data_IF_314824657794
#
_entry.id   IF_314824657794
#
_cell.length_a   1.000
_cell.length_b   1.000
_cell.length_c   1.000
_cell.angle_alpha   90.00
_cell.angle_beta   90.00
_cell.angle_gamma   90.00
#
_symmetry.space_group_name_H-M   'P 1'
#
loop_
_entity.id
_entity.type
_entity.pdbx_description
1 polymer ?
#
# COMPACT_ATOMS: atom_id res chain seq x y z
N UNK A 1 -76.16 1.14 -0.12
CA UNK A 1 -75.66 0.30 -1.18
C UNK A 1 -74.25 -0.06 -1.64
N UNK A 2 -73.98 -0.88 -1.37
CA UNK A 2 -72.56 -1.71 -1.93
C UNK A 2 -71.46 -0.49 -2.47
N UNK A 3 -70.20 -1.27 -2.58
CA UNK A 3 -69.42 -1.44 -1.92
C UNK A 3 -67.80 -1.03 -2.26
N UNK A 4 -66.75 -1.33 -1.20
CA UNK A 4 -65.66 -1.16 -0.90
C UNK A 4 -65.04 -2.25 -1.42
N UNK A 5 -64.24 -2.44 -3.10
CA UNK A 5 -63.61 -3.70 -3.27
C UNK A 5 -61.95 -3.60 -2.58
N UNK A 6 -61.84 -4.90 -1.81
CA UNK A 6 -60.19 -5.26 -1.08
C UNK A 6 -59.41 -5.50 -2.11
N UNK A 7 -58.65 -5.07 -2.20
CA UNK A 7 -57.38 -5.65 -2.67
C UNK A 7 -55.92 -6.04 -1.74
N UNK A 8 -55.95 -7.44 -1.69
CA UNK A 8 -54.62 -7.93 -0.79
C UNK A 8 -53.32 -7.67 -1.58
N UNK A 9 -52.62 -6.91 -1.17
CA UNK A 9 -51.52 -7.03 -1.25
C UNK A 9 -50.66 -8.04 -0.36
N UNK A 10 -50.26 -9.34 -1.44
CA UNK A 10 -49.59 -10.54 -1.26
C UNK A 10 -48.16 -9.75 -1.33
N UNK A 11 -47.29 -9.23 -0.20
CA UNK A 11 -46.11 -9.01 0.08
C UNK A 11 -44.97 -10.51 0.32
N UNK A 12 -44.64 -10.47 -0.77
CA UNK A 12 -43.74 -11.64 -0.60
C UNK A 12 -42.05 -11.25 -0.21
N UNK A 13 -42.41 -11.57 1.36
CA UNK A 13 -40.90 -11.87 2.16
C UNK A 13 -39.87 -12.86 1.41
N UNK A 14 -39.30 -12.27 0.51
CA UNK A 14 -37.87 -13.16 0.04
C UNK A 14 -36.85 -12.95 0.98
N UNK A 15 -36.28 -13.62 1.99
CA UNK A 15 -35.77 -14.01 2.68
C UNK A 15 -34.38 -13.53 1.85
N UNK A 16 -33.40 -12.39 1.92
CA UNK A 16 -32.50 -11.74 1.23
C UNK A 16 -31.52 -12.87 2.16
N UNK A 17 -30.29 -13.63 1.28
CA UNK A 17 -29.39 -13.81 2.12
C UNK A 17 -28.83 -12.85 2.00
N UNK A 18 -28.06 -12.51 3.44
CA UNK A 18 -27.28 -11.94 3.68
C UNK A 18 -25.61 -12.72 3.21
N UNK A 19 -25.19 -11.67 2.71
CA UNK A 19 -23.65 -12.31 1.83
C UNK A 19 -23.22 -12.16 3.18
N UNK A 20 -22.45 -13.42 3.83
CA UNK A 20 -21.18 -13.47 4.80
C UNK A 20 -20.47 -12.27 4.56
N UNK A 21 -20.05 -11.73 4.71
CA UNK A 21 -18.62 -10.85 4.63
C UNK A 21 -17.71 -11.70 5.01
N UNK A 22 -16.72 -11.67 4.51
CA UNK A 22 -15.38 -12.41 4.47
C UNK A 22 -14.61 -12.11 5.82
N UNK A 23 -14.09 -13.18 6.75
CA UNK A 23 -13.10 -12.45 7.63
C UNK A 23 -12.13 -11.45 7.18
N UNK A 24 -11.38 -10.83 7.97
CA UNK A 24 -10.15 -9.70 7.81
C UNK A 24 -9.37 -9.62 8.62
N UNK A 25 -7.93 -9.50 8.17
CA UNK A 25 -7.06 -9.36 9.05
C UNK A 25 -6.41 -7.92 9.01
N UNK A 26 -5.77 -6.79 9.73
CA UNK A 26 -5.25 -5.99 9.87
C UNK A 26 -3.27 -6.48 9.94
N UNK A 27 -2.60 -6.77 9.12
CA UNK A 27 -1.19 -7.29 9.12
C UNK A 27 0.01 -6.22 9.80
N UNK A 28 -0.50 -5.00 8.99
CA UNK A 28 0.32 -4.08 9.64
C UNK A 28 -0.85 -2.30 9.45
N UNK A 29 -0.84 -1.90 10.96
CA UNK A 29 -1.64 -0.87 11.11
C UNK A 29 -0.30 0.18 11.45
N UNK A 30 -0.03 1.17 10.76
CA UNK A 30 0.56 2.28 11.03
C UNK A 30 -0.19 3.25 11.32
N UNK A 31 -1.29 3.63 10.92
CA UNK A 31 -2.39 4.91 11.51
C UNK A 31 -3.24 4.95 10.55
N UNK A 32 -4.21 5.86 10.98
CA UNK A 32 -5.44 6.17 10.72
C UNK A 32 -5.39 6.00 8.84
N UNK A 33 -6.54 5.54 8.43
CA UNK A 33 -6.32 5.41 7.07
C UNK A 33 -6.66 6.39 6.06
N UNK A 34 -7.06 7.74 7.24
CA UNK A 34 -7.17 8.70 6.35
C UNK A 34 -5.65 9.32 6.38
N UNK A 35 -4.64 9.18 6.63
CA UNK A 35 -3.57 9.33 6.33
C UNK A 35 -2.54 8.41 6.07
N UNK A 36 -3.09 7.09 5.42
CA UNK A 36 -2.36 6.17 5.21
C UNK A 36 -2.33 5.60 3.67
N UNK A 37 -1.95 4.83 2.98
CA UNK A 37 -2.30 3.73 1.87
C UNK A 37 -2.77 2.78 2.28
N UNK A 38 -3.85 2.19 2.35
CA UNK A 38 -4.82 1.29 3.01
C UNK A 38 -4.36 0.19 1.57
N UNK A 39 -3.19 -1.37 1.82
CA UNK A 39 -3.37 -2.08 0.42
C UNK A 39 -4.16 -3.08 1.25
N UNK A 40 -4.70 -3.78 0.61
CA UNK A 40 -5.86 -4.84 0.75
C UNK A 40 -5.15 -6.04 -0.31
N UNK A 41 -4.55 -7.34 0.49
CA UNK A 41 -5.01 -8.92 0.04
C UNK A 41 -5.45 -9.67 -0.32
N UNK A 42 -5.88 -10.03 -1.26
CA UNK A 42 -6.63 -11.06 -1.30
C UNK A 42 -6.38 -12.64 -1.49
N UNK A 43 -6.73 -13.67 -1.15
CA UNK A 43 -6.16 -15.04 -1.77
C UNK A 43 -7.24 -15.36 -2.55
N UNK A 44 -6.92 -16.25 -3.54
CA UNK A 44 -7.47 -17.02 -4.35
C UNK A 44 -7.01 -18.63 -4.06
N UNK A 45 -7.56 -20.18 -4.79
CA UNK A 45 -6.64 -20.75 -4.50
C UNK A 45 -6.65 -21.63 -3.04
N UNK A 46 -6.99 -20.72 -2.33
CA UNK A 46 -6.79 -21.21 -0.77
C UNK A 46 -8.01 -21.71 -0.15
N UNK A 47 -7.74 -22.75 0.24
CA UNK A 47 -9.00 -23.67 0.98
C UNK A 47 -8.93 -23.05 2.00
N UNK A 48 -10.72 -23.56 3.30
CA UNK A 48 -10.44 -22.98 4.10
C UNK A 48 -9.48 -23.54 5.29
N UNK A 49 -8.68 -24.70 4.97
CA UNK A 49 -7.55 -25.43 5.80
C UNK A 49 -6.16 -24.82 5.18
N UNK A 50 -5.98 -24.01 4.39
CA UNK A 50 -5.29 -23.18 3.62
C UNK A 50 -5.06 -21.99 4.17
N UNK A 51 -5.92 -21.34 5.20
CA UNK A 51 -5.72 -19.91 5.18
C UNK A 51 -4.88 -19.23 6.41
N UNK A 52 -4.27 -20.28 6.87
CA UNK A 52 -2.70 -19.96 7.49
C UNK A 52 -1.68 -19.77 6.59
N UNK A 53 -1.76 -20.78 5.50
CA UNK A 53 -0.37 -20.80 4.53
C UNK A 53 -0.59 -19.34 3.57
N UNK A 54 -2.52 -18.82 3.37
CA UNK A 54 -2.75 -17.64 2.63
C UNK A 54 -1.41 -16.28 3.69
N UNK A 55 -2.69 -16.45 4.80
CA UNK A 55 -1.42 -15.50 5.68
C UNK A 55 0.09 -15.67 5.78
N UNK A 56 0.99 -16.58 5.88
CA UNK A 56 1.75 -16.61 5.70
C UNK A 56 2.85 -16.17 4.46
N UNK A 57 2.22 -16.27 3.38
CA UNK A 57 2.66 -15.97 2.04
C UNK A 57 1.70 -14.37 1.92
N UNK A 58 1.66 -14.17 2.39
CA UNK A 58 1.14 -12.48 2.26
C UNK A 58 1.86 -11.53 3.01
N UNK A 59 2.33 -12.56 4.36
CA UNK A 59 3.62 -11.35 5.32
C UNK A 59 4.93 -11.80 4.26
N UNK A 60 5.12 -12.64 3.77
CA UNK A 60 6.59 -13.10 2.52
C UNK A 60 6.12 -11.98 1.34
N UNK A 61 5.26 -11.88 0.84
CA UNK A 61 4.94 -10.79 -0.21
C UNK A 61 5.16 -9.72 0.21
N UNK A 62 4.71 -9.02 1.58
CA UNK A 62 4.88 -7.80 2.01
C UNK A 62 5.83 -7.90 2.26
N UNK A 63 6.66 -8.71 2.73
CA UNK A 63 8.42 -8.62 3.56
C UNK A 63 8.78 -8.30 1.76
N UNK A 64 8.65 -9.10 0.73
CA UNK A 64 9.35 -8.51 -0.37
C UNK A 64 8.58 -6.95 -0.81
N UNK A 65 8.17 -6.40 -0.92
CA UNK A 65 7.30 -5.58 -0.92
C UNK A 65 7.56 -4.69 -0.58
N UNK A 66 7.94 -4.25 0.68
CA UNK A 66 9.03 -3.57 1.69
C UNK A 66 10.29 -3.15 1.44
N UNK A 67 10.74 -4.41 0.88
CA UNK A 67 12.35 -4.18 0.81
C UNK A 67 12.35 -4.10 -0.09
N UNK A 68 12.10 -3.35 -1.09
CA UNK A 68 11.95 -2.43 -2.92
C UNK A 68 12.02 -1.19 -2.09
N UNK A 69 13.23 -0.47 -2.91
CA UNK A 69 13.02 1.30 -2.99
C UNK A 69 11.82 1.43 -4.23
N UNK A 70 10.96 2.37 -3.73
CA UNK A 70 11.08 3.26 -2.59
C UNK A 70 9.99 3.13 -1.45
N UNK A 71 9.20 1.66 -1.93
CA UNK A 71 8.62 1.53 -0.34
C UNK A 71 9.09 0.82 0.68
N UNK A 72 10.63 0.11 0.81
CA UNK A 72 11.19 0.72 2.16
C UNK A 72 10.98 1.59 3.07
N UNK A 73 11.86 2.53 2.15
CA UNK A 73 11.68 3.71 3.15
C UNK A 73 10.50 4.54 3.76
N UNK A 74 9.50 4.02 3.17
CA UNK A 74 8.25 4.42 2.70
C UNK A 74 6.98 3.50 3.59
N UNK A 75 7.46 2.61 4.46
CA UNK A 75 6.59 1.63 4.92
C UNK A 75 5.44 2.25 5.88
N UNK A 76 6.25 2.93 6.99
CA UNK A 76 5.51 3.80 8.12
C UNK A 76 3.99 4.15 7.19
N UNK A 77 3.88 4.62 6.18
CA UNK A 77 2.93 5.47 5.35
C UNK A 77 2.03 4.38 4.74
N UNK A 78 2.05 2.83 5.02
CA UNK A 78 1.02 1.88 4.73
C UNK A 78 0.42 1.37 5.40
N UNK A 79 -1.00 0.72 5.93
CA UNK A 79 -1.52 0.09 6.06
C UNK A 79 -1.78 -1.25 5.40
N UNK A 80 -1.79 -2.38 6.02
CA UNK A 80 -2.09 -3.74 5.06
C UNK A 80 -3.07 -4.29 6.04
N UNK A 81 -3.90 -5.26 4.93
CA UNK A 81 -5.01 -5.47 5.24
C UNK A 81 -5.06 -7.15 4.54
N UNK A 82 -5.62 -8.16 4.76
CA UNK A 82 -5.61 -8.93 4.00
C UNK A 82 -7.81 -9.62 4.26
N UNK A 83 -8.10 -10.40 3.06
CA UNK A 83 -9.30 -11.11 3.27
C UNK A 83 -8.96 -12.26 3.16
N UNK A 84 -9.83 -13.20 3.89
CA UNK A 84 -9.48 -14.46 3.85
C UNK A 84 -10.65 -15.01 2.81
N UNK A 85 -10.38 -14.75 1.32
CA UNK A 85 -11.15 -15.41 0.19
C UNK A 85 -11.07 -16.71 0.18
N UNK A 86 -12.26 -17.80 0.88
CA UNK A 86 -12.14 -18.93 0.73
C UNK A 86 -12.31 -19.62 -0.55
N UNK A 87 -11.50 -20.41 -1.45
CA UNK A 87 -11.79 -21.51 -2.39
C UNK A 87 -12.44 -22.51 -2.24
N UNK A 88 -13.02 -23.45 -3.02
CA UNK A 88 -13.41 -24.92 -2.96
C UNK A 88 -12.08 -25.75 -3.15
N UNK A 89 -11.76 -25.34 -4.15
CA UNK A 89 -10.21 -26.11 -4.56
C UNK A 89 -9.03 -25.27 -3.97
N UNK A 90 -8.06 -26.45 -4.28
CA UNK A 90 -6.45 -25.81 -4.03
C UNK A 90 -6.15 -25.40 -5.56
N UNK A 91 -5.30 -24.38 -5.80
CA UNK A 91 -4.26 -24.28 -7.19
C UNK A 91 -5.47 -22.91 -8.10
N UNK A 92 -4.63 -23.04 -9.42
CA UNK A 92 -5.52 -22.39 -10.32
C UNK A 92 -6.01 -22.98 -11.86
N UNK A 93 -6.67 -22.68 -12.46
CA UNK A 93 -6.53 -23.00 -13.92
C UNK A 93 -5.82 -22.80 -14.55
N UNK A 94 -5.39 -24.13 -15.92
CA UNK A 94 -4.28 -24.32 -16.47
C UNK A 94 -5.12 -25.21 -17.69
N UNK A 95 -5.55 -24.34 -18.73
CA UNK A 95 -6.57 -24.43 -19.57
C UNK A 95 -5.22 -25.41 -20.98
N UNK A 96 -4.12 -25.54 -21.01
CA UNK A 96 -3.39 -25.88 -22.17
C UNK A 96 -2.96 -27.15 -21.51
N UNK A 97 -3.27 -27.74 -19.72
CA UNK A 97 -2.76 -28.91 -19.50
C UNK A 97 -4.23 -29.52 -18.82
N UNK A 98 -5.58 -29.07 -19.59
CA UNK A 98 -6.48 -29.50 -18.93
C UNK A 98 -6.78 -29.03 -17.39
N UNK A 99 -6.35 -28.86 -16.68
CA UNK A 99 -6.41 -28.53 -15.37
C UNK A 99 -7.72 -27.55 -15.02
N UNK A 100 -8.63 -27.52 -14.14
CA UNK A 100 -9.75 -26.45 -13.99
C UNK A 100 -9.56 -26.89 -12.51
N UNK A 101 -10.17 -25.77 -11.66
CA UNK A 101 -10.68 -25.49 -10.19
C UNK A 101 -11.15 -24.55 -9.51
N UNK A 102 -12.06 -24.90 -9.14
CA UNK A 102 -13.26 -24.14 -8.41
C UNK A 102 -12.90 -23.59 -7.45
N UNK A 103 -12.37 -22.34 -7.79
CA UNK A 103 -11.67 -20.75 -6.87
C UNK A 103 -12.37 -19.88 -7.04
N UNK A 104 -12.43 -19.23 -5.35
CA UNK A 104 -13.38 -18.07 -5.24
C UNK A 104 -13.33 -17.16 -6.52
N UNK A 105 -12.29 -16.75 -7.16
CA UNK A 105 -11.83 -15.38 -8.06
C UNK A 105 -11.66 -16.01 -9.11
N UNK A 106 -11.85 -17.57 -9.44
CA UNK A 106 -11.62 -17.70 -10.62
C UNK A 106 -9.86 -17.78 -11.40
N UNK A 107 -9.15 -17.72 -10.73
CA UNK A 107 -7.57 -17.81 -11.42
C UNK A 107 -7.60 -18.30 -12.53
N UNK A 108 -6.78 -17.97 -13.32
CA UNK A 108 -6.82 -18.91 -14.64
C UNK A 108 -5.50 -18.05 -15.00
N UNK A 109 -4.52 -19.24 -15.70
CA UNK A 109 -3.21 -19.02 -16.52
C UNK A 109 -3.41 -18.99 -18.01
N UNK A 110 -2.56 -18.39 -19.00
CA UNK A 110 -2.57 -18.39 -20.17
C UNK A 110 -3.77 -17.75 -21.00
N UNK A 111 -3.99 -16.84 -19.48
CA UNK A 111 -4.90 -15.64 -20.07
C UNK A 111 -4.80 -14.96 -22.01
N UNK A 112 -5.57 -14.50 -22.68
CA UNK A 112 -4.89 -14.26 -23.82
C UNK A 112 -3.93 -15.00 -24.48
N UNK A 113 -4.05 -15.97 -24.72
CA UNK A 113 -3.02 -17.54 -25.06
C UNK A 113 -1.52 -17.27 -25.01
N UNK A 114 -1.06 -16.41 -23.62
CA UNK A 114 0.25 -16.16 -22.66
C UNK A 114 0.57 -16.92 -21.69
N UNK A 115 1.04 -18.08 -22.17
CA UNK A 115 1.76 -19.07 -20.75
C UNK A 115 1.45 -18.62 -19.15
N UNK A 116 2.37 -17.40 -19.01
CA UNK A 116 2.62 -16.58 -18.02
C UNK A 116 1.58 -15.86 -17.12
N UNK A 117 0.37 -15.67 -18.17
CA UNK A 117 -0.39 -14.71 -18.16
C UNK A 117 -1.77 -15.40 -16.89
N UNK A 118 -1.40 -14.61 -15.76
CA UNK A 118 -2.38 -14.96 -14.30
C UNK A 118 -2.97 -14.15 -14.71
N UNK A 119 -4.48 -13.94 -14.17
CA UNK A 119 -5.38 -13.19 -13.97
C UNK A 119 -6.53 -14.22 -13.10
N UNK A 120 -7.36 -12.97 -12.23
CA UNK A 120 -8.34 -13.26 -11.87
C UNK A 120 -10.26 -12.67 -12.37
N UNK A 121 -10.87 -13.11 -11.58
CA UNK A 121 -12.24 -12.28 -11.92
C UNK A 121 -12.33 -10.83 -11.41
N UNK A 122 -11.73 -9.90 -12.14
CA UNK A 122 -11.51 -8.69 -11.39
C UNK A 122 -13.27 -8.29 -10.78
N UNK A 123 -14.05 -8.20 -11.10
CA UNK A 123 -15.04 -7.76 -10.32
C UNK A 123 -15.77 -8.95 -8.90
N UNK A 124 -15.03 -9.77 -8.76
CA UNK A 124 -15.39 -10.55 -7.74
C UNK A 124 -14.12 -10.18 -6.67
N UNK A 125 -13.20 -9.76 -6.95
CA UNK A 125 -12.09 -9.82 -6.37
C UNK A 125 -12.03 -8.15 -5.77
N UNK A 126 -12.81 -7.06 -6.57
CA UNK A 126 -13.36 -5.96 -6.32
C UNK A 126 -13.96 -6.18 -5.13
N UNK A 127 -15.09 -6.83 -5.44
CA UNK A 127 -16.53 -7.26 -4.27
C UNK A 127 -16.04 -7.56 -2.88
N UNK A 128 -14.91 -8.51 -2.88
CA UNK A 128 -14.67 -9.22 -1.66
C UNK A 128 -13.82 -8.05 -0.95
N UNK A 129 -12.37 -7.17 -1.45
CA UNK A 129 -11.75 -6.34 -1.50
C UNK A 129 -12.91 -5.63 -0.16
N UNK A 130 -14.02 -5.04 -0.46
CA UNK A 130 -15.06 -4.13 -0.16
C UNK A 130 -15.36 -4.94 1.64
N UNK A 131 -14.42 -5.95 1.43
CA UNK A 131 -15.08 -6.36 3.28
C UNK A 131 -13.90 -5.56 4.25
N UNK A 132 -12.75 -5.06 3.88
CA UNK A 132 -11.99 -4.79 4.54
C UNK A 132 -12.14 -3.41 5.33
N UNK A 133 -11.69 -3.13 6.05
CA UNK A 133 -11.74 -1.48 6.84
C UNK A 133 -11.79 -0.48 5.88
N UNK A 134 -10.73 -0.34 5.08
CA UNK A 134 -10.28 0.73 4.12
C UNK A 134 -9.25 0.03 2.89
N UNK A 135 -9.46 0.88 1.64
CA UNK A 135 -9.06 0.19 0.54
C UNK A 135 -8.74 1.33 -0.36
N UNK A 136 -7.26 1.18 -0.70
CA UNK A 136 -6.78 1.99 -1.55
C UNK A 136 -6.18 1.28 -3.05
N UNK A 137 -5.90 0.01 -2.74
CA UNK A 137 -5.41 -1.15 -3.50
C UNK A 137 -5.59 -2.43 -3.23
N UNK A 138 -5.98 -3.49 -4.41
CA UNK A 138 -5.85 -4.83 -4.26
C UNK A 138 -4.53 -5.29 -4.80
N UNK A 139 -4.01 -6.50 -3.72
CA UNK A 139 -3.83 -7.59 -4.45
C UNK A 139 -3.71 -9.01 -4.80
N UNK A 140 -3.83 -9.62 -5.16
CA UNK A 140 -4.32 -11.11 -5.61
C UNK A 140 -3.32 -11.79 -5.27
N UNK A 141 -3.17 -12.86 -4.38
CA UNK A 141 -1.79 -13.72 -4.30
C UNK A 141 -2.78 -15.04 -4.61
N UNK A 142 -2.50 -15.65 -5.56
CA UNK A 142 -3.38 -17.31 -6.26
C UNK A 142 -1.95 -18.15 -5.45
N UNK A 143 -2.98 -19.14 -4.92
CA UNK A 143 -2.52 -20.36 -4.25
C UNK A 143 -1.79 -21.11 -5.64
N UNK A 144 -0.68 -20.95 -6.29
CA UNK A 144 -0.32 -21.69 -7.01
C UNK A 144 1.23 -22.00 -7.34
N UNK A 145 2.04 -23.02 -7.24
CA UNK A 145 3.24 -22.93 -7.66
C UNK A 145 4.29 -22.16 -8.82
N UNK A 146 3.14 -22.23 -10.15
CA UNK A 146 3.35 -22.21 -11.29
C UNK A 146 4.27 -20.35 -11.14
N UNK A 147 5.04 -20.22 -11.82
CA UNK A 147 5.57 -18.52 -11.87
C UNK A 147 4.51 -17.60 -13.08
N UNK A 148 3.84 -17.00 -12.34
CA UNK A 148 3.02 -16.01 -12.94
C UNK A 148 2.58 -15.07 -12.47
N UNK A 149 1.47 -13.54 -12.77
CA UNK A 149 1.47 -12.63 -12.86
C UNK A 149 0.62 -11.81 -13.57
N UNK A 150 -0.13 -10.51 -13.16
CA UNK A 150 -0.35 -9.54 -14.16
C UNK A 150 -0.75 -8.30 -13.08
N UNK A 151 -0.80 -7.10 -13.92
CA UNK A 151 -0.87 -5.72 -13.34
C UNK A 151 -2.42 -5.26 -14.18
N UNK A 152 -2.28 -4.09 -13.73
CA UNK A 152 -3.92 -3.24 -14.20
C UNK A 152 -4.66 -2.80 -12.95
N UNK A 153 -6.05 -2.59 -12.97
CA UNK A 153 -6.52 -2.17 -11.25
C UNK A 153 -6.42 -2.87 -10.49
N UNK A 154 -6.19 -4.44 -10.42
CA UNK A 154 -5.53 -4.65 -9.51
C UNK A 154 -4.45 -5.45 -9.97
N UNK A 155 -3.15 -6.21 -8.90
CA UNK A 155 -1.96 -6.92 -9.28
C UNK A 155 -2.43 -8.06 -8.48
N UNK A 156 -1.65 -9.17 -9.91
CA UNK A 156 -2.48 -10.74 -9.31
C UNK A 156 -0.67 -11.42 -9.39
N UNK A 157 -0.65 -11.92 -8.58
CA UNK A 157 0.52 -12.90 -8.20
C UNK A 157 0.73 -14.39 -8.07
N UNK A 158 1.56 -15.32 -8.02
CA UNK A 158 1.78 -16.38 -7.96
C UNK A 158 2.35 -16.42 -6.89
N UNK A 159 2.83 -18.07 -5.67
CA UNK A 159 3.04 -17.72 -4.75
C UNK A 159 4.43 -18.15 -5.00
N UNK A 160 4.74 -18.58 -6.30
CA UNK A 160 6.03 -18.79 -6.65
C UNK A 160 7.52 -17.62 -6.50
N UNK A 161 8.45 -18.11 -6.19
CA UNK A 161 9.62 -17.49 -5.31
C UNK A 161 9.85 -15.87 -5.92
N UNK A 162 9.81 -16.14 -7.57
CA UNK A 162 10.33 -14.91 -8.01
C UNK A 162 8.98 -14.12 -8.79
N UNK A 163 7.73 -14.62 -8.05
CA UNK A 163 6.58 -13.89 -8.99
C UNK A 163 6.56 -12.57 -8.11
N UNK A 164 6.73 -12.47 -7.19
CA UNK A 164 6.93 -10.64 -6.14
C UNK A 164 7.77 -9.86 -7.00
N UNK A 165 8.59 -10.14 -8.22
CA UNK A 165 9.41 -9.30 -8.94
C UNK A 165 8.58 -8.70 -10.22
N UNK A 166 7.54 -9.81 -10.10
CA UNK A 166 6.68 -9.24 -11.15
C UNK A 166 5.58 -8.26 -10.52
N UNK A 167 4.67 -8.41 -9.33
CA UNK A 167 4.39 -7.46 -8.44
C UNK A 167 4.86 -6.14 -8.75
N UNK A 168 6.09 -6.18 -8.16
CA UNK A 168 6.71 -4.69 -7.67
C UNK A 168 6.71 -4.26 -9.43
N UNK A 169 6.89 -4.90 -10.33
CA UNK A 169 7.24 -4.04 -11.69
C UNK A 169 5.57 -3.87 -11.87
N UNK A 170 4.90 -4.53 -11.81
CA UNK A 170 3.47 -4.00 -12.01
C UNK A 170 2.34 -3.16 -11.06
N UNK A 171 2.89 -2.92 -9.94
CA UNK A 171 2.92 -1.60 -8.97
C UNK A 171 3.54 -0.79 -9.59
N UNK A 172 4.15 -0.48 -10.07
CA UNK A 172 4.90 0.09 -11.19
C UNK A 172 3.86 1.13 -12.26
N UNK A 173 2.93 0.27 -12.67
CA UNK A 173 1.77 1.05 -14.25
C UNK A 173 0.86 1.50 -12.78
N UNK A 174 0.39 0.42 -11.75
CA UNK A 174 -1.05 1.04 -11.27
C UNK A 174 -0.36 1.95 -10.22
N UNK A 175 0.54 2.08 -9.99
CA UNK A 175 0.74 3.56 -8.37
C UNK A 175 1.12 4.24 -9.16
N UNK A 176 2.77 3.91 -10.16
CA UNK A 176 3.06 5.49 -10.52
C UNK A 176 2.75 5.82 -11.98
N UNK A 177 1.83 5.30 -12.80
CA UNK A 177 1.02 5.52 -13.77
C UNK A 177 2.50 5.50 -15.22
N UNK A 178 3.38 4.41 -14.63
CA UNK A 178 4.60 4.18 -15.69
C UNK A 178 4.73 3.54 -16.70
N UNK A 179 5.65 3.55 -17.45
CA UNK A 179 5.57 2.80 -18.55
C UNK A 179 6.02 1.82 -18.88
N UNK A 180 6.51 0.39 -19.55
CA UNK A 180 7.82 -0.32 -19.85
C UNK A 180 8.68 0.17 -20.33
N UNK A 181 10.09 0.14 -20.19
CA UNK A 181 11.12 0.47 -20.09
C UNK A 181 11.52 -0.82 -21.35
N UNK A 182 11.16 -1.37 -21.75
CA UNK A 182 11.88 -2.20 -22.32
C UNK A 182 11.44 -2.23 -23.93
N UNK A 183 12.14 -2.27 -24.92
CA UNK A 183 11.99 -2.34 -26.37
C UNK A 183 11.81 -3.17 -26.95
N UNK A 184 10.94 -4.06 -26.37
CA UNK A 184 10.52 -5.83 -27.11
C UNK A 184 9.13 -5.03 -27.74
N UNK A 185 8.96 -5.48 -29.06
CA UNK A 185 7.84 -5.13 -29.64
C UNK A 185 6.39 -5.90 -28.71
N UNK A 186 5.17 -4.88 -28.56
CA UNK A 186 4.17 -5.57 -27.58
C UNK A 186 3.17 -5.10 -29.05
N UNK A 187 2.59 -6.26 -29.73
CA UNK A 187 1.50 -6.32 -31.05
C UNK A 187 0.35 -5.37 -30.39
N UNK A 188 -0.14 -3.80 -31.24
CA UNK A 188 -1.02 -3.28 -30.81
C UNK A 188 -1.39 -2.17 -29.85
N UNK A 189 -0.02 -2.22 -29.85
CA UNK A 189 0.72 -0.85 -28.42
C UNK A 189 1.16 0.49 -29.54
N UNK A 190 0.11 1.39 -29.58
CA UNK A 190 -0.07 2.74 -30.55
C UNK A 190 1.41 2.94 -29.60
N UNK A 191 2.57 4.15 -30.10
CA UNK A 191 3.08 4.99 -29.63
C UNK A 191 2.60 6.23 -29.04
N UNK A 192 3.15 6.35 -27.74
CA UNK A 192 2.79 7.52 -27.04
C UNK A 192 3.75 7.79 -26.06
N UNK A 193 4.13 8.92 -25.42
CA UNK A 193 4.68 9.32 -24.35
C UNK A 193 3.64 10.52 -23.24
N UNK A 194 2.83 9.55 -22.51
CA UNK A 194 2.28 10.62 -21.41
C UNK A 194 2.94 10.01 -20.11
N UNK A 195 3.15 8.71 -19.95
CA UNK A 195 4.16 8.17 -18.30
C UNK A 195 5.15 8.82 -18.44
N UNK A 196 5.53 9.22 -17.03
CA UNK A 196 6.80 9.77 -16.79
C UNK A 196 7.77 9.36 -17.19
N UNK A 197 8.01 8.34 -17.10
CA UNK A 197 9.19 7.60 -16.82
C UNK A 197 9.94 6.80 -18.89
N UNK A 198 9.22 8.05 -19.76
CA UNK A 198 9.63 7.84 -21.41
C UNK A 198 9.32 8.77 -22.24
N UNK A 199 9.79 9.08 -22.94
CA UNK A 199 9.86 10.08 -23.90
C UNK A 199 10.43 10.56 -25.61
N UNK A 200 9.21 11.03 -26.17
CA UNK A 200 9.97 11.34 -27.70
C UNK A 200 10.85 12.66 -28.05
N UNK A 201 11.24 13.58 -26.88
CA UNK A 201 11.57 14.23 -26.73
C UNK A 201 13.40 14.16 -26.38
N UNK A 202 13.83 15.10 -27.63
CA UNK A 202 15.14 15.40 -27.40
C UNK A 202 15.81 16.27 -26.70
N UNK A 203 15.16 17.14 -26.82
CA UNK A 203 15.57 18.77 -26.67
C UNK A 203 15.57 19.03 -24.80
N UNK A 204 16.87 18.79 -24.59
CA UNK A 204 16.82 18.99 -22.68
C UNK A 204 15.95 19.50 -21.70
N UNK A 205 15.72 20.82 -22.45
CA UNK A 205 14.92 21.86 -21.74
C UNK A 205 13.56 21.28 -21.04
N UNK A 206 12.96 20.33 -22.73
CA UNK A 206 11.63 19.46 -22.20
C UNK A 206 11.77 18.04 -22.16
N UNK A 207 12.47 17.14 -21.61
CA UNK A 207 12.80 16.24 -21.13
C UNK A 207 12.29 15.99 -19.92
N UNK A 208 11.32 15.53 -19.40
CA UNK A 208 10.47 15.57 -18.25
C UNK A 208 11.20 15.36 -17.51
N UNK A 209 12.08 14.16 -16.83
CA UNK A 209 13.61 14.34 -15.78
C UNK A 209 14.22 15.38 -16.15
N UNK A 210 14.73 16.28 -16.83
CA UNK A 210 15.61 17.34 -17.15
C UNK A 210 16.21 17.84 -15.73
N UNK A 211 15.31 17.35 -14.50
CA UNK A 211 15.82 17.76 -13.72
C UNK A 211 16.81 17.26 -12.98
N UNK A 212 16.28 15.94 -13.04
CA UNK A 212 17.74 14.44 -12.70
C UNK A 212 18.76 14.52 -13.12
N UNK A 213 18.75 15.39 -14.73
CA UNK A 213 20.06 15.15 -15.54
C UNK A 213 21.13 15.90 -15.46
N UNK A 214 22.61 15.73 -14.78
CA UNK A 214 23.49 15.91 -14.71
C UNK A 214 24.02 16.88 -15.85
N UNK A 215 24.62 18.08 -16.11
CA UNK A 215 24.79 19.06 -17.00
C UNK A 215 25.56 18.42 -17.84
N UNK A 216 26.20 17.21 -17.17
CA UNK A 216 27.64 16.32 -18.31
C UNK A 216 26.82 15.82 -19.05
N UNK A 217 25.90 15.35 -18.44
CA UNK A 217 25.29 14.23 -19.30
C UNK A 217 25.10 14.21 -20.71
N UNK A 218 25.54 13.13 -21.57
CA UNK A 218 25.39 13.38 -23.10
C UNK A 218 23.66 13.07 -23.33
N UNK A 219 23.33 13.75 -24.25
CA UNK A 219 21.58 13.61 -24.91
C UNK A 219 21.89 13.05 -26.21
N UNK A 220 21.28 12.57 -26.85
CA UNK A 220 21.38 11.06 -25.88
C UNK A 220 22.09 10.22 -25.71
N UNK A 221 21.73 9.65 -24.65
CA UNK A 221 23.02 8.92 -23.53
C UNK A 221 23.42 7.80 -23.87
N UNK A 222 24.93 7.42 -24.07
CA UNK A 222 25.51 6.04 -24.67
C UNK A 222 24.98 5.36 -23.57
N UNK A 223 24.40 3.87 -24.10
CA UNK A 223 23.98 2.62 -23.49
C UNK A 223 26.07 2.11 -23.00
N UNK A 224 26.75 2.83 -22.56
CA UNK A 224 28.06 2.23 -21.99
C UNK A 224 28.08 2.44 -20.71
N UNK A 225 29.08 0.83 -20.03
CA UNK A 225 29.23 1.36 -18.26
C UNK A 225 29.36 2.80 -18.18
N UNK A 226 30.02 3.44 -18.81
CA UNK A 226 30.63 4.87 -17.73
C UNK A 226 29.00 5.44 -17.21
N UNK A 227 28.42 5.00 -18.53
CA UNK A 227 26.95 5.91 -17.75
C UNK A 227 25.63 5.35 -17.28
N UNK A 228 26.06 3.92 -17.00
CA UNK A 228 25.18 2.82 -16.48
C UNK A 228 24.49 3.47 -15.25
N UNK A 229 25.23 4.59 -14.18
CA UNK A 229 24.68 4.76 -12.95
C UNK A 229 24.21 6.63 -13.31
N UNK A 230 24.11 7.07 -14.71
CA UNK A 230 23.67 8.00 -14.78
C UNK A 230 22.37 8.17 -15.06
N UNK A 231 21.33 9.12 -14.48
CA UNK A 231 19.96 9.60 -15.38
C UNK A 231 20.31 10.61 -16.71
N UNK A 232 19.65 9.77 -17.46
CA UNK A 232 19.98 10.23 -18.80
C UNK A 232 18.78 9.76 -19.67
N UNK A 233 19.23 9.89 -21.22
CA UNK A 233 17.91 9.78 -21.83
C UNK A 233 18.23 8.85 -22.92
N UNK A 234 18.29 6.95 -22.44
CA UNK A 234 18.56 6.18 -22.97
C UNK A 234 17.74 5.90 -24.17
N UNK A 235 18.27 5.60 -25.38
CA UNK A 235 17.08 4.93 -26.67
C UNK A 235 16.77 3.61 -26.53
N UNK A 236 15.72 3.38 -26.71
CA UNK A 236 14.70 1.65 -26.71
C UNK A 236 14.15 2.33 -25.35
N UNK A 237 12.33 2.26 -25.55
CA UNK A 237 11.50 1.90 -24.06
C UNK A 237 10.01 1.67 -25.19
N UNK A 238 9.21 1.28 -24.12
CA UNK A 238 7.50 1.22 -24.23
C UNK A 238 7.04 0.68 -25.51
N UNK A 239 8.42 -0.49 -25.40
CA UNK A 239 8.03 -1.08 -27.29
C UNK A 239 8.57 -0.79 -28.39
N UNK A 240 9.47 0.03 -28.95
CA UNK A 240 9.86 0.54 -29.40
C UNK A 240 11.60 0.82 -29.09
N UNK A 241 12.44 0.47 -30.20
CA UNK A 241 13.68 -0.14 -30.05
C UNK A 241 14.50 1.33 -30.59
N UNK A 242 13.93 2.60 -31.69
CA UNK A 242 14.00 3.51 -31.57
C UNK A 242 13.63 4.85 -31.61
N UNK A 243 13.81 5.91 -31.39
CA UNK A 243 13.21 7.45 -31.53
C UNK A 243 12.09 7.60 -29.95
N UNK A 244 12.00 7.02 -28.92
CA UNK A 244 11.89 7.08 -27.78
C UNK A 244 12.82 6.39 -26.35
N UNK A 245 12.88 7.26 -25.38
CA UNK A 245 13.87 7.36 -24.78
C UNK A 245 13.36 6.94 -23.51
N UNK A 246 14.30 6.07 -21.87
CA UNK A 246 13.94 5.53 -20.80
C UNK A 246 14.99 6.95 -20.10
N UNK A 247 14.66 6.94 -18.56
CA UNK A 247 15.97 8.05 -18.08
C UNK A 247 16.99 7.23 -17.41
N UNK A 248 16.97 5.88 -17.02
CA UNK A 248 17.77 4.79 -16.80
C UNK A 248 18.76 3.76 -17.84
N UNK A 249 19.83 3.24 -17.96
CA UNK A 249 20.20 2.04 -18.42
C UNK A 249 19.59 1.05 -18.24
N UNK A 250 19.21 0.85 -17.09
CA UNK A 250 18.38 -0.22 -16.75
C UNK A 250 17.63 0.41 -15.36
N UNK A 251 16.04 -0.07 -15.07
CA UNK A 251 14.62 0.03 -13.83
C UNK A 251 14.40 -1.42 -13.92
N UNK A 252 13.62 -1.33 -12.98
CA UNK A 252 12.43 -2.39 -12.44
C UNK A 252 11.47 -2.71 -13.69
N UNK A 253 11.42 -1.27 -14.37
CA UNK A 253 10.36 -1.17 -15.81
C UNK A 253 10.63 -1.72 -16.97
N UNK A 254 12.43 -1.90 -16.80
CA UNK A 254 12.75 -2.59 -17.86
C UNK A 254 13.12 -4.67 -17.97
N UNK A 255 13.86 -4.33 -16.57
CA UNK A 255 14.63 -5.60 -16.24
C UNK A 255 13.87 -5.81 -14.63
N UNK A 256 13.27 -7.16 -14.07
CA UNK A 256 12.93 -7.55 -12.97
C UNK A 256 14.38 -7.87 -12.30
N UNK A 257 14.71 -7.86 -10.88
CA UNK A 257 15.32 -8.24 -10.36
C UNK A 257 16.51 -7.24 -9.84
N UNK A 258 15.83 -5.67 -10.54
CA UNK A 258 17.04 -4.86 -10.28
C UNK A 258 15.72 -3.38 -9.76
N UNK A 259 16.59 -2.20 -8.76
CA UNK A 259 15.12 -1.10 -8.47
C UNK A 259 14.84 -0.34 -9.21
N UNK A 260 14.05 0.39 -8.83
CA UNK A 260 13.25 1.45 -9.45
C UNK A 260 14.07 2.19 -9.74
N UNK A 261 14.47 2.70 -11.55
CA UNK A 261 15.04 4.22 -10.87
C UNK A 261 14.76 5.43 -10.60
N UNK A 262 15.80 6.58 -10.44
CA UNK A 262 15.14 7.86 -9.52
C UNK A 262 13.71 8.49 -9.95
N UNK A 263 13.22 8.47 -11.49
CA UNK A 263 12.10 8.81 -12.10
C UNK A 263 10.98 7.77 -11.57
N UNK A 264 11.48 6.61 -11.82
CA UNK A 264 10.29 5.47 -11.15
C UNK A 264 9.70 5.59 -9.66
N UNK A 265 11.05 5.88 -8.88
CA UNK A 265 10.72 5.82 -7.46
C UNK A 265 10.45 7.41 -7.11
N UNK A 266 10.16 8.75 -7.43
CA UNK A 266 10.07 9.79 -7.64
C UNK A 266 8.04 9.64 -7.70
N UNK A 267 8.02 9.07 -8.86
CA UNK A 267 6.36 9.24 -9.02
C UNK A 267 6.06 7.88 -7.95
N UNK A 268 6.60 6.94 -7.77
CA UNK A 268 5.55 5.92 -6.99
C UNK A 268 5.32 6.92 -5.14
N UNK A 269 6.66 7.33 -5.19
CA UNK A 269 6.70 8.67 -3.92
C UNK A 269 5.54 9.69 -4.22
N UNK A 270 5.05 10.09 -5.06
CA UNK A 270 4.40 11.37 -5.01
C UNK A 270 3.00 10.63 -5.13
N UNK A 271 2.31 9.43 -5.42
CA UNK A 271 1.46 8.58 -5.49
C UNK A 271 1.51 7.92 -4.23
N UNK A 272 2.38 8.34 -3.43
CA UNK A 272 1.93 7.96 -2.08
C UNK A 272 1.61 9.46 -1.52
N UNK A 273 1.87 10.32 -1.06
CA UNK A 273 2.14 11.39 -1.23
C UNK A 273 0.92 12.42 -1.47
N UNK A 274 0.26 11.12 -2.86
CA UNK A 274 -1.62 11.86 -3.03
C UNK A 274 -2.77 11.47 -2.06
N UNK A 275 -2.11 10.30 -1.54
CA UNK A 275 -3.53 9.89 -0.21
C UNK A 275 -2.69 10.21 1.15
N UNK A 276 -1.27 10.46 1.59
CA UNK A 276 -0.54 10.82 2.84
C UNK A 276 -0.03 12.04 2.76
N UNK A 277 -0.37 12.33 4.04
CA UNK A 277 0.47 13.96 4.69
C UNK A 277 1.62 13.50 4.71
N UNK A 278 2.71 13.92 5.09
CA UNK A 278 4.03 14.29 5.82
C UNK A 278 3.85 14.43 7.22
N UNK A 279 2.55 14.39 8.00
CA UNK A 279 2.26 14.64 9.20
C UNK A 279 0.97 14.31 9.85
N UNK A 280 0.88 13.89 10.92
CA UNK A 280 -0.18 13.09 11.29
C UNK A 280 -1.04 14.34 12.25
N UNK A 281 -0.13 15.53 12.41
CA UNK A 281 -0.47 16.70 13.55
C UNK A 281 -1.81 17.63 12.73
N UNK A 282 -2.72 17.63 13.62
CA UNK A 282 -4.32 18.46 13.42
C UNK A 282 -4.23 19.61 13.78
N UNK A 283 -3.07 19.92 14.30
CA UNK A 283 -2.95 21.57 14.70
C UNK A 283 -3.76 21.72 16.04
N UNK A 284 -4.17 23.18 16.34
CA UNK A 284 -5.60 23.67 17.10
C UNK A 284 -5.16 24.58 18.47
N UNK A 285 -6.18 24.94 18.91
CA UNK A 285 -5.82 25.63 20.14
C UNK A 285 -5.17 25.15 21.37
N UNK A 286 -4.47 25.95 22.26
CA UNK A 286 -3.61 25.72 22.99
C UNK A 286 -3.62 27.18 24.15
N UNK A 287 -3.99 26.62 25.39
CA UNK A 287 -3.99 27.81 26.65
C UNK A 287 -2.80 27.28 27.19
N UNK A 288 -1.71 28.58 27.46
CA UNK A 288 -0.51 28.56 28.10
C UNK A 288 -0.35 29.73 29.42
N UNK A 289 0.22 29.28 30.42
CA UNK A 289 0.35 30.41 31.36
C UNK A 289 1.15 31.44 30.92
N UNK A 290 1.17 32.86 31.18
CA UNK A 290 2.43 33.51 30.39
C UNK A 290 3.85 33.56 31.16
N UNK A 291 4.56 32.17 31.63
CA UNK A 291 5.56 32.18 31.91
C UNK A 291 5.49 30.58 32.22
N UNK A 292 4.49 29.86 31.27
CA UNK A 292 4.29 28.21 31.07
C UNK A 292 5.36 28.23 29.70
N UNK A 293 5.51 26.83 30.00
CA UNK A 293 5.64 25.61 28.61
C UNK A 293 5.24 25.22 28.22
N UNK A 294 4.83 24.46 26.66
CA UNK A 294 4.37 23.89 26.06
C UNK A 294 4.96 23.17 25.16
N UNK A 295 5.41 21.78 24.58
CA UNK A 295 5.50 21.40 22.93
C UNK A 295 4.42 20.79 22.36
N UNK A 296 4.63 21.84 21.36
CA UNK A 296 3.89 21.96 19.93
C UNK A 296 4.58 20.23 19.41
N UNK A 297 3.63 19.47 18.66
CA UNK A 297 4.37 18.06 17.87
C UNK A 297 3.80 18.37 16.65
N UNK A 298 4.85 18.14 15.65
CA UNK A 298 4.60 18.70 14.29
C UNK A 298 4.10 16.82 14.08
N UNK A 299 4.01 15.45 14.63
CA UNK A 299 4.06 13.82 14.38
C UNK A 299 4.75 14.23 13.29
N UNK A 300 5.69 14.03 12.90
CA UNK A 300 5.98 13.86 11.50
C UNK A 300 6.32 12.61 11.41
N UNK A 301 5.68 12.11 9.72
CA UNK A 301 5.76 10.86 9.49
C UNK A 301 6.74 10.71 8.84
N UNK A 302 7.87 10.15 9.02
CA UNK A 302 9.17 9.86 8.86
C UNK A 302 9.64 8.77 8.09
N UNK A 303 10.66 8.83 6.73
CA UNK A 303 11.27 7.76 5.97
C UNK A 303 12.31 7.39 7.40
N UNK A 304 12.41 5.96 6.31
CA UNK A 304 13.70 5.34 6.61
C UNK A 304 15.00 5.35 5.60
N UNK A 305 16.30 6.28 6.03
CA UNK A 305 16.27 7.08 6.93
C UNK A 305 15.37 8.19 6.81
N UNK A 306 15.54 8.95 8.34
CA UNK A 306 14.85 10.46 8.52
C UNK A 306 14.85 11.50 7.57
N UNK A 307 13.84 11.59 6.63
CA UNK A 307 14.21 12.54 5.86
C UNK A 307 13.16 13.98 5.83
N UNK A 308 12.23 13.64 6.57
CA UNK A 308 10.94 14.59 7.36
C UNK A 308 11.19 15.64 7.87
N UNK A 309 10.84 16.78 7.65
CA UNK A 309 11.65 17.64 8.76
C UNK A 309 10.61 18.91 9.28
N UNK A 310 10.50 19.54 9.96
CA UNK A 310 9.69 20.52 10.61
C UNK A 310 10.53 21.82 10.70
N UNK A 311 10.20 22.93 9.98
CA UNK A 311 10.64 24.37 10.29
C UNK A 311 9.14 24.78 11.05
N UNK A 312 9.61 25.87 12.00
CA UNK A 312 8.81 26.64 12.85
C UNK A 312 8.34 27.80 12.88
N UNK A 313 7.37 28.88 13.22
CA UNK A 313 7.56 29.97 12.91
C UNK A 313 6.28 30.34 14.08
N UNK A 314 6.18 31.70 14.79
CA UNK A 314 5.63 32.29 15.40
C UNK A 314 5.12 33.49 15.36
N UNK A 315 3.84 33.80 14.64
CA UNK A 315 3.25 35.53 14.26
C UNK A 315 4.09 35.36 12.94
N UNK A 316 4.69 34.42 12.30
CA UNK A 316 5.02 34.50 10.57
C UNK A 316 6.60 34.36 11.01
N UNK A 317 7.25 34.49 12.37
CA UNK A 317 8.94 34.65 12.49
C UNK A 317 9.35 33.67 12.33
N UNK A 318 10.36 33.21 12.13
CA UNK A 318 10.91 31.67 12.13
C UNK A 318 12.02 31.44 13.24
N UNK A 319 11.49 30.39 13.87
CA UNK A 319 11.85 29.74 15.46
C UNK A 319 12.73 28.59 15.44
N UNK A 320 13.68 28.87 15.63
CA UNK A 320 14.99 27.20 15.84
C UNK A 320 14.46 25.92 16.66
N UNK A 321 14.26 25.19 16.17
CA UNK A 321 14.35 23.97 16.56
C UNK A 321 14.79 22.78 15.92
N UNK A 322 14.61 21.58 16.18
CA UNK A 322 15.43 20.80 15.75
C UNK A 322 13.98 20.23 14.52
N UNK A 323 14.66 20.44 13.29
CA UNK A 323 13.77 19.77 12.62
C UNK A 323 13.08 18.45 12.32
N UNK A 324 14.13 17.43 12.79
CA UNK A 324 14.20 16.12 12.14
C UNK A 324 13.35 15.55 13.73
N UNK A 325 13.30 15.87 14.57
CA UNK A 325 12.46 16.07 16.22
C UNK A 325 10.93 16.38 15.64
N UNK A 326 10.41 17.34 14.73
CA UNK A 326 9.31 18.08 14.60
C UNK A 326 8.79 18.18 15.71
N UNK A 327 9.69 18.89 16.70
CA UNK A 327 8.91 19.48 18.34
C UNK A 327 9.27 20.89 18.26
N UNK A 328 8.66 21.78 19.18
CA UNK A 328 9.13 22.99 18.88
C UNK A 328 8.32 23.28 20.99
N UNK A 329 9.76 23.35 21.77
CA UNK A 329 9.37 23.87 22.87
C UNK A 329 9.11 25.26 22.75
N UNK A 330 7.92 25.24 22.95
CA UNK A 330 6.84 26.79 22.97
C UNK A 330 7.29 27.56 24.94
N UNK A 331 8.01 28.62 25.18
CA UNK A 331 7.82 29.34 25.97
C UNK A 331 7.17 30.85 25.76
N UNK A 332 6.31 30.41 26.72
CA UNK A 332 4.94 31.68 26.69
C UNK A 332 5.94 33.20 27.54
N UNK A 333 6.93 32.90 27.97
CA UNK A 333 7.54 33.82 28.58
C UNK A 333 8.32 35.10 28.07
N UNK A 334 8.63 34.77 26.25
CA UNK A 334 9.07 35.32 25.37
C UNK A 334 7.43 35.86 24.40
N UNK A 335 6.42 36.05 24.93
CA UNK A 335 5.61 36.12 24.18
C UNK A 335 4.23 37.26 24.76
N UNK A 336 3.52 38.02 24.26
CA UNK A 336 2.93 38.60 25.04
C UNK A 336 1.66 38.32 25.89
N UNK A 337 0.68 38.34 26.34
CA UNK A 337 -0.52 38.33 26.79
C UNK A 337 -1.35 38.34 25.10
N UNK A 338 -2.15 37.46 24.88
CA UNK A 338 -2.96 37.66 23.55
C UNK A 338 -2.98 36.22 23.03
N UNK A 339 -3.44 36.46 21.77
CA UNK A 339 -3.08 34.94 20.87
C UNK A 339 -2.11 35.21 19.88
N UNK A 340 -1.53 34.16 19.86
CA UNK A 340 -0.10 34.00 19.05
C UNK A 340 -0.27 32.59 18.18
N UNK A 341 -0.20 33.15 16.79
CA UNK A 341 0.03 32.02 15.48
C UNK A 341 1.20 31.13 15.66
N UNK A 342 1.22 30.21 15.87
CA UNK A 342 2.58 29.22 15.06
C UNK A 342 2.47 28.44 14.30
N UNK A 343 2.67 28.29 13.14
CA UNK A 343 3.08 26.96 12.48
C UNK A 343 4.12 26.38 12.68
N UNK A 344 4.25 24.80 11.63
CA UNK A 344 5.49 24.00 11.63
C UNK A 344 4.89 23.93 9.61
N UNK A 345 6.28 24.07 9.60
CA UNK A 345 5.77 24.06 7.21
C UNK A 345 6.62 22.41 7.38
N UNK A 346 5.84 21.22 7.47
CA UNK A 346 6.37 19.94 7.18
C UNK A 346 6.65 19.85 5.86
N UNK A 347 7.91 19.54 5.55
CA UNK A 347 8.14 18.61 4.10
C UNK A 347 9.28 16.94 4.21
N UNK A 348 9.30 16.53 3.18
CA UNK A 348 9.76 15.48 2.92
C UNK A 348 11.25 15.80 1.91
N UNK A 349 12.23 16.05 2.83
CA UNK A 349 13.68 16.53 2.08
C UNK A 349 14.32 15.50 1.34
N UNK A 350 13.90 13.84 1.05
CA UNK A 350 14.04 12.88 0.78
C UNK A 350 15.21 13.10 -0.90
N UNK A 351 16.45 12.58 -1.26
CA UNK A 351 16.87 12.56 -2.16
C UNK A 351 16.47 12.49 -3.23
N UNK A 352 15.16 11.77 -2.87
CA UNK A 352 14.39 10.96 -4.49
C UNK A 352 13.13 12.18 -5.24
N UNK A 353 13.14 13.54 -4.10
CA UNK A 353 12.48 14.26 -4.62
C UNK A 353 13.09 15.64 -5.25
N UNK A 354 12.63 15.55 -6.66
CA UNK A 354 13.22 16.99 -7.39
C UNK A 354 12.34 17.90 -8.06
N UNK A 355 11.78 16.96 -8.92
CA UNK A 355 10.44 17.71 -8.89
C UNK A 355 9.63 18.79 -8.38
N UNK A 356 9.48 19.84 -8.82
CA UNK A 356 8.79 21.08 -8.03
C UNK A 356 7.40 20.20 -7.47
N UNK A 357 6.94 19.96 -8.65
CA UNK A 357 5.44 19.29 -7.86
C UNK A 357 5.81 18.40 -7.12
N UNK A 358 6.42 17.59 -7.37
CA UNK A 358 6.78 16.36 -6.49
C UNK A 358 7.21 16.81 -4.42
N UNK A 359 7.63 18.12 -4.63
CA UNK A 359 8.44 18.83 -3.38
C UNK A 359 7.09 19.31 -2.24
N UNK A 360 6.04 20.19 -3.52
CA UNK A 360 4.95 20.57 -3.12
C UNK A 360 4.03 19.31 -2.17
N UNK A 361 4.05 18.46 -3.20
CA UNK A 361 2.68 17.57 -2.82
C UNK A 361 3.31 16.41 -1.48
N UNK A 362 4.72 16.62 -1.36
CA UNK A 362 5.35 16.03 0.01
C UNK A 362 5.63 17.15 0.98
N UNK A 363 4.60 17.97 0.90
CA UNK A 363 4.70 19.23 2.02
C UNK A 363 3.26 19.23 2.52
N UNK A 364 3.43 19.88 3.37
CA UNK A 364 1.98 19.65 4.85
C UNK A 364 2.36 21.25 5.62
N UNK A 365 1.03 21.96 6.32
CA UNK A 365 1.36 23.01 7.37
C UNK A 365 0.27 22.74 8.27
N UNK A 366 0.92 22.40 9.06
CA UNK A 366 0.07 22.39 10.56
C UNK A 366 0.34 23.96 11.65
N UNK A 367 -1.04 24.05 12.04
CA UNK A 367 -1.13 25.40 12.91
C UNK A 367 -1.97 25.65 14.16
N UNK A 368 -0.80 26.37 15.09
CA UNK A 368 -1.80 26.27 16.45
C UNK A 368 -2.23 27.77 16.80
N UNK A 369 -3.44 27.70 17.34
CA UNK A 369 -3.84 29.46 18.09
C UNK A 369 -3.24 28.87 19.67
N UNK A 370 -2.32 29.96 19.81
CA UNK A 370 -1.83 29.91 21.21
C UNK A 370 -1.99 30.76 22.01
N UNK A 371 -3.01 31.26 23.27
CA UNK A 371 -3.96 31.79 23.93
C UNK A 371 -2.81 32.00 25.09
N UNK A 372 -2.20 32.85 25.44
CA UNK A 372 -1.30 33.27 26.25
C UNK A 372 -1.86 34.20 27.26
N UNK A 373 -2.22 33.58 28.78
CA UNK A 373 -2.88 33.68 29.35
C UNK A 373 -2.50 34.21 31.13
N UNK A 374 -3.23 34.81 32.08
CA UNK A 374 -2.81 34.80 33.38
C UNK A 374 -3.89 33.83 34.12
N UNK A 375 -4.96 33.53 33.93
CA UNK A 375 -5.72 33.03 34.40
C UNK A 375 -5.81 31.70 33.68
N UNK A 376 -5.02 30.42 34.39
CA UNK A 376 -5.27 29.09 33.85
C UNK A 376 -6.21 28.67 34.86
N UNK A 377 -7.83 28.54 34.46
CA UNK A 377 -8.25 27.83 35.54
C UNK A 377 -7.76 26.49 35.49
N UNK A 378 -7.51 26.62 37.14
CA UNK A 378 -7.18 25.37 37.43
C UNK A 378 -8.32 24.15 38.23
N UNK A 379 -8.21 22.88 37.11
CA UNK A 379 -9.63 22.22 36.95
C UNK A 379 -9.02 21.13 38.10
N UNK A 380 -9.35 21.63 38.97
CA UNK A 380 -9.68 20.37 40.12
C UNK A 380 -9.36 21.39 41.74
N UNK A 381 -10.68 22.21 42.22
CA UNK A 381 -11.04 22.33 43.65
C UNK A 381 -11.98 21.29 43.80
N UNK A 382 -11.54 20.54 44.33
CA UNK A 382 -12.18 19.86 45.72
C UNK A 382 -13.25 20.29 46.35
N UNK A 383 -14.97 19.89 46.47
CA UNK A 383 -15.52 20.56 46.42
C UNK A 383 -15.32 20.33 48.12
N UNK A 384 -14.90 21.08 49.01
CA UNK A 384 -14.70 21.07 50.46
C UNK A 384 -16.39 21.43 51.25
N UNK A 385 -17.22 20.38 51.64
CA UNK A 385 -17.81 20.41 51.76
C UNK A 385 -17.84 20.32 53.13
N UNK A 386 -17.63 21.58 53.84
CA UNK A 386 -17.92 21.78 55.47
C UNK A 386 -19.36 21.55 55.65
N UNK A 387 -19.20 20.16 56.64
CA UNK A 387 -20.53 19.21 57.44
C UNK A 387 -20.16 18.62 58.32
N UNK A 388 -20.01 19.37 59.30
CA UNK A 388 -20.21 18.51 60.87
C UNK A 388 -20.25 17.53 61.10
N UNK A 389 -18.99 17.37 62.29
CA UNK A 389 -19.26 15.87 63.11
C UNK A 389 -20.57 15.57 63.86
N UNK A 390 -20.91 14.24 64.21
CA UNK A 390 -20.15 14.38 65.67
C UNK A 390 -20.21 12.62 65.94
N UNK A 391 -19.31 12.54 67.16
CA UNK A 391 -18.69 11.27 67.65
C UNK A 391 -19.52 10.12 67.83
N UNK A 392 -19.47 9.04 67.39
CA UNK A 392 -19.91 7.60 68.51
C UNK A 392 -18.75 6.74 68.12
N UNK A 393 -18.26 5.82 68.89
CA UNK A 393 -17.74 4.75 69.73
C UNK A 393 -17.41 3.36 68.60
N UNK A 394 -16.36 2.56 68.79
CA UNK A 394 -16.79 1.26 69.28
C UNK A 394 -16.15 0.66 68.32
N UNK A 395 -15.10 -0.27 68.64
CA UNK A 395 -14.86 -1.47 68.93
C UNK A 395 -14.86 -2.48 67.59
N UNK A 396 -13.05 -2.64 67.39
CA UNK A 396 -12.32 -4.02 67.57
C UNK A 396 -12.44 -4.96 66.73
N UNK A 397 -11.64 -5.72 65.85
CA UNK A 397 -11.23 -6.40 65.78
C UNK A 397 -11.08 -7.54 64.25
N UNK A 398 -10.06 -7.86 63.65
CA UNK A 398 -8.80 -8.23 63.59
C UNK A 398 -8.86 -9.81 62.79
N UNK A 399 -7.30 -9.79 62.59
CA UNK A 399 -6.71 -10.85 61.26
C UNK A 399 -6.73 -10.00 60.19
N UNK A 400 -5.44 -10.51 59.66
CA UNK A 400 -4.13 -10.64 59.98
C UNK A 400 -4.01 -11.96 58.43
N UNK A 401 -2.59 -11.93 57.61
CA UNK A 401 -2.24 -12.90 56.54
C UNK A 401 -2.67 -13.15 55.43
N UNK A 402 -1.80 -12.51 54.54
CA UNK A 402 -1.51 -13.83 53.03
C UNK A 402 -0.10 -14.94 53.75
N UNK A 403 0.66 -15.89 52.83
CA UNK A 403 0.14 -16.24 51.77
C UNK A 403 0.63 -17.71 51.52
N UNK A 404 1.20 -18.17 50.62
CA UNK A 404 1.80 -19.54 49.84
C UNK A 404 1.22 -20.74 49.88
N UNK A 405 0.85 -21.01 48.28
CA UNK A 405 1.98 -22.21 47.64
C UNK A 405 1.48 -23.31 48.17
N UNK A 406 1.65 -24.36 46.64
CA UNK A 406 2.97 -24.54 46.06
C UNK A 406 2.73 -26.10 44.83
N UNK A 407 4.04 -26.10 44.32
CA UNK A 407 3.67 -27.46 43.71
C UNK A 407 2.98 -28.04 42.44
N UNK A 408 3.70 -28.35 41.44
CA UNK A 408 3.95 -29.34 40.36
C UNK A 408 4.17 -31.15 41.14
N UNK A 409 3.98 -31.92 40.01
CA UNK A 409 4.83 -32.64 39.29
C UNK A 409 4.37 -33.32 37.28
N UNK A 410 5.12 -32.72 36.84
CA UNK A 410 6.52 -33.54 35.88
C UNK A 410 6.01 -35.07 35.64
N UNK A 411 6.50 -35.23 34.13
CA UNK A 411 6.63 -36.01 33.30
C UNK A 411 5.82 -36.49 32.11
N UNK A 412 6.82 -36.59 30.72
CA UNK A 412 8.01 -37.27 30.85
C UNK A 412 7.89 -37.90 29.43
N UNK A 413 9.23 -37.52 28.56
CA UNK A 413 9.78 -38.99 27.16
C UNK A 413 9.32 -38.40 26.04
N UNK A 414 10.65 -38.25 25.62
CA UNK A 414 11.08 -38.55 24.04
C UNK A 414 11.26 -40.19 23.75
N UNK A 415 11.15 -39.61 22.18
CA UNK A 415 12.48 -40.69 21.38
C UNK A 415 12.43 -40.48 19.93
N UNK A 416 13.47 -40.53 19.43
CA UNK A 416 13.93 -40.63 18.19
C UNK A 416 13.72 -41.79 17.04
N UNK A 417 13.72 -41.38 15.95
CA UNK A 417 13.95 -42.67 15.00
C UNK A 417 14.22 -42.46 13.96
N UNK A 418 15.60 -42.42 13.03
CA UNK A 418 16.14 -42.35 11.91
C UNK A 418 15.29 -42.62 10.58
N UNK A 419 15.54 -41.96 9.67
CA UNK A 419 16.30 -42.55 8.16
C UNK A 419 16.24 -43.88 7.46
N UNK A 420 16.69 -44.19 6.46
CA UNK A 420 16.38 -43.80 5.16
C UNK A 420 15.83 -44.50 3.85
N UNK A 421 16.43 -43.91 2.56
CA UNK A 421 16.54 -44.48 1.20
C UNK A 421 15.79 -45.37 0.45
N UNK A 422 15.11 -45.08 -0.56
CA UNK A 422 15.37 -45.78 -2.04
C UNK A 422 15.44 -44.95 -2.95
N UNK A 423 16.27 -44.97 -3.77
CA UNK A 423 16.23 -44.54 -5.57
C UNK A 423 15.38 -45.52 -6.75
N UNK A 424 14.92 -44.73 -7.73
CA UNK A 424 14.30 -45.04 -9.07
C UNK A 424 14.13 -44.23 -10.24
N UNK A 425 15.48 -44.26 -11.04
CA UNK A 425 15.55 -44.17 -11.85
C UNK A 425 14.53 -44.83 -12.93
N UNK A 426 14.11 -43.78 -14.33
CA UNK A 426 14.09 -43.99 -15.62
C UNK A 426 13.21 -43.77 -16.60
N UNK A 427 13.39 -42.74 -17.40
CA UNK A 427 13.10 -42.63 -18.33
C UNK A 427 12.14 -43.73 -19.59
N UNK A 428 10.96 -42.96 -20.52
CA UNK A 428 11.15 -43.16 -22.05
C UNK A 428 9.63 -42.95 -22.69
N UNK A 429 9.64 -41.68 -23.90
CA UNK A 429 9.27 -42.28 -24.51
C UNK A 429 7.48 -42.52 -25.00
N UNK A 430 7.60 -41.59 -25.77
CA UNK A 430 6.58 -41.83 -26.95
C UNK A 430 5.24 -41.34 -27.11
N UNK A 431 4.12 -40.32 -28.01
CA UNK A 431 3.17 -40.45 -28.89
C UNK A 431 2.15 -41.29 -28.97
N UNK A 432 1.13 -40.19 -29.80
CA UNK A 432 -0.16 -40.21 -30.63
C UNK A 432 -1.17 -40.59 -29.98
N UNK A 433 -2.59 -39.38 -30.07
CA UNK A 433 -3.36 -39.17 -31.20
C UNK A 433 -4.42 -39.71 -30.46
N UNK A 434 -4.93 -38.31 -31.12
CA UNK A 434 -6.54 -38.79 -31.70
C UNK A 434 -8.05 -38.07 -31.16
N UNK A 435 -8.43 -36.74 -31.67
CA UNK A 435 -9.71 -36.62 -31.99
C UNK A 435 -11.04 -36.24 -30.83
N UNK A 436 -11.48 -35.32 -30.91
CA UNK A 436 -13.06 -34.72 -30.66
C UNK A 436 -12.98 -33.66 -30.11
N UNK A 437 -13.42 -32.93 -30.20
CA UNK A 437 -14.47 -31.41 -30.63
C UNK A 437 -14.65 -30.52 -30.92
N UNK A 438 -15.41 -29.82 -31.90
CA UNK A 438 -17.25 -30.08 -31.19
C UNK A 438 -17.48 -28.74 -30.80
N UNK A 439 -17.36 -27.62 -31.60
CA UNK A 439 -18.43 -26.24 -31.58
C UNK A 439 -18.74 -26.09 -29.77
N UNK A 440 -18.17 -24.90 -29.55
CA UNK A 440 -18.97 -23.60 -28.95
C UNK A 440 -18.00 -22.16 -29.25
N UNK A 441 -18.68 -21.79 -30.29
CA UNK A 441 -18.54 -20.13 -30.56
C UNK A 441 -19.38 -19.18 -30.10
N UNK A 442 -19.10 -18.32 -29.22
CA UNK A 442 -19.61 -17.08 -28.89
C UNK A 442 -19.14 -16.63 -27.14
N UNK A 443 -19.12 -16.04 -27.04
CA UNK A 443 -19.27 -14.65 -26.83
C UNK A 443 -18.40 -13.43 -26.22
N UNK A 444 -17.63 -12.69 -26.13
CA UNK A 444 -17.27 -11.94 -26.09
C UNK A 444 -15.77 -11.17 -26.52
N UNK A 445 -16.06 -10.21 -27.47
CA UNK A 445 -14.87 -9.15 -27.99
C UNK A 445 -14.45 -8.63 -26.72
N UNK A 446 -13.24 -9.06 -26.37
CA UNK A 446 -12.29 -8.22 -25.40
C UNK A 446 -12.14 -7.12 -26.09
N UNK A 447 -12.42 -5.92 -25.17
CA UNK A 447 -11.78 -4.58 -25.17
C UNK A 447 -10.47 -4.41 -25.45
N UNK A 448 -9.30 -3.75 -26.16
CA UNK A 448 -8.37 -3.56 -26.25
C UNK A 448 -7.84 -3.44 -24.98
N UNK A 449 -6.80 -3.75 -24.47
CA UNK A 449 -6.28 -3.77 -23.56
C UNK A 449 -5.91 -2.19 -22.60
N UNK A 450 -5.76 -1.45 -23.68
CA UNK A 450 -5.84 0.17 -23.41
C UNK A 450 -6.91 1.04 -22.76
N UNK A 451 -7.90 0.23 -23.06
CA UNK A 451 -8.85 0.84 -22.70
C UNK A 451 -9.32 0.46 -21.04
N UNK A 452 -8.38 -0.77 -20.12
CA UNK A 452 -8.71 -0.67 -19.12
C UNK A 452 -7.93 0.04 -18.23
N UNK A 453 -6.70 0.59 -18.91
CA UNK A 453 -5.70 0.86 -18.16
C UNK A 453 -6.24 2.65 -18.00
N UNK A 454 -7.07 3.05 -19.29
CA UNK A 454 -7.18 4.62 -19.20
C UNK A 454 -8.63 4.54 -18.13
N UNK A 455 -9.53 3.56 -18.06
CA UNK A 455 -10.45 3.54 -16.92
C UNK A 455 -10.37 4.07 -15.73
N UNK A 456 -9.48 2.96 -15.39
CA UNK A 456 -8.72 3.60 -13.60
C UNK A 456 -8.17 4.96 -13.53
N UNK A 457 -7.61 5.10 -14.60
CA UNK A 457 -6.76 6.92 -14.61
C UNK A 457 -8.17 7.58 -14.21
N UNK A 458 -9.74 7.68 -14.46
CA UNK A 458 -10.84 8.35 -14.48
C UNK A 458 -11.32 8.60 -13.19
N UNK A 459 -10.91 7.28 -12.33
CA UNK A 459 -11.76 7.32 -11.09
C UNK A 459 -11.33 8.53 -9.97
N UNK A 460 -9.91 8.73 -10.76
CA UNK A 460 -8.59 9.17 -9.51
C UNK A 460 -8.97 10.72 -10.19
N UNK A 461 -9.43 11.02 -11.49
CA UNK A 461 -9.45 12.44 -11.75
C UNK A 461 -10.65 12.90 -11.55
N UNK A 462 -11.33 12.06 -11.02
CA UNK A 462 -13.01 12.91 -10.15
C UNK A 462 -12.37 13.22 -8.34
N UNK A 463 -11.31 12.51 -8.01
CA UNK A 463 -10.67 13.29 -6.66
C UNK A 463 -10.28 14.80 -6.46
N UNK A 464 -9.42 15.13 -7.70
CA UNK A 464 -9.06 16.26 -7.74
C UNK A 464 -9.90 17.58 -8.40
N UNK A 465 -10.55 17.33 -7.70
CA UNK A 465 -11.72 18.76 -7.52
C UNK A 465 -12.60 18.89 -6.21
#
# INVERSE_FOLDING_TARGET
MRGLALAVLCLLFFPGAAALAWETETLEENGPSANRVDLVILGDGYTASEQDAFRDDALGLMGYFFSSTPFAEYRVQYNVHIVYVISPESGADHPSRGIYRDTALNATYEFADLDRFLVVDEEKALIAALDAAALDYVFVLVNDAEYGGSGGTLAVTSVHEQAPEILAHEVGHMFGELADEYEDPFPGHPPDDWEANVTFETRRERIKWNVWIDAATPLPTPPVPEWAEAVGLFEGARYLSEGIYRPRLDCRMRTLGVDFCEICAEHLIRSIYATVSPSDAEGGGVRIAANGRTTLDARLLQTDPPAVRADWTIDGAPVAADALAGRLLLNAGGLGQGFHEVAAFVRDESEWLRLPEALDEASAEVRWTVEVTDEIEDGDEAIDGDGDEPSEDGDAADGDETPDGDEMPEDGDAADGDEPSEDGDAAHDDEAGGSGGGLCRGVGAAAPYWLVLAVGGLIRRFRRR
#
